data_IF_857372734033
#
_entry.id   IF_857372734033
#
_cell.length_a   1.000
_cell.length_b   1.000
_cell.length_c   1.000
_cell.angle_alpha   90.00
_cell.angle_beta   90.00
_cell.angle_gamma   90.00
#
_symmetry.space_group_name_H-M   'P 1'
#
loop_
_entity.id
_entity.type
_entity.pdbx_description
1 polymer ?
#
# COMPACT_ATOMS: atom_id res chain seq x y z
N UNK A 1 18.61 22.58 -52.76
CA UNK A 1 17.59 21.94 -51.82
C UNK A 1 18.38 21.64 -51.12
N UNK A 2 17.89 22.97 -49.42
CA UNK A 2 18.46 22.58 -47.95
C UNK A 2 17.42 21.76 -47.50
N UNK A 3 18.26 20.17 -46.88
CA UNK A 3 17.52 19.66 -45.75
C UNK A 3 17.61 20.05 -45.06
N UNK A 4 16.55 20.39 -44.36
CA UNK A 4 16.35 20.71 -42.46
C UNK A 4 16.50 19.48 -42.14
N UNK A 5 17.63 19.09 -41.31
CA UNK A 5 16.90 18.27 -40.55
C UNK A 5 17.18 18.55 -39.32
N UNK A 6 15.00 18.10 -38.84
CA UNK A 6 14.96 18.55 -37.26
C UNK A 6 15.87 16.95 -36.42
N UNK A 7 16.69 17.80 -35.87
CA UNK A 7 17.00 17.16 -34.29
C UNK A 7 15.53 17.15 -33.53
N UNK A 8 15.34 15.94 -33.19
CA UNK A 8 14.51 15.14 -32.28
C UNK A 8 15.14 15.56 -30.94
N UNK A 9 15.08 16.33 -29.94
CA UNK A 9 15.81 16.40 -29.63
C UNK A 9 15.08 15.72 -27.95
N UNK A 10 15.58 14.44 -27.62
CA UNK A 10 14.70 13.48 -27.02
C UNK A 10 15.21 13.64 -25.39
N UNK A 11 14.10 14.35 -25.14
CA UNK A 11 13.66 14.57 -23.48
C UNK A 11 14.50 14.06 -22.91
N UNK A 12 15.28 13.78 -22.35
CA UNK A 12 16.12 13.11 -21.05
C UNK A 12 14.97 12.75 -19.91
N UNK A 13 14.81 11.51 -20.33
CA UNK A 13 13.54 10.40 -19.27
C UNK A 13 14.38 10.14 -18.26
N UNK A 14 14.99 10.54 -17.77
CA UNK A 14 15.84 9.89 -16.39
C UNK A 14 15.10 10.15 -15.15
N UNK A 15 14.04 11.40 -14.88
CA UNK A 15 13.10 11.97 -13.87
C UNK A 15 11.57 11.52 -14.31
N UNK A 16 11.39 11.04 -15.50
CA UNK A 16 9.90 10.46 -15.65
C UNK A 16 9.23 9.69 -14.47
N UNK A 17 8.30 10.52 -13.60
CA UNK A 17 7.96 8.97 -12.79
C UNK A 17 6.55 8.26 -13.27
N UNK A 18 6.46 7.35 -13.22
CA UNK A 18 5.22 6.35 -13.83
C UNK A 18 4.86 5.29 -12.52
N UNK A 19 3.97 5.81 -11.93
CA UNK A 19 3.40 5.51 -10.96
C UNK A 19 2.01 4.76 -10.72
N UNK A 20 2.64 3.33 -10.18
CA UNK A 20 1.18 2.74 -9.64
C UNK A 20 0.58 2.96 -8.51
N UNK A 21 -0.91 2.88 -8.07
CA UNK A 21 -1.57 2.71 -6.93
C UNK A 21 -1.85 1.26 -6.40
N UNK A 22 -1.59 1.08 -5.60
CA UNK A 22 -1.72 -0.45 -4.80
C UNK A 22 -3.21 -0.02 -3.86
N UNK A 23 -4.14 -0.21 -4.01
CA UNK A 23 -5.32 0.04 -3.53
C UNK A 23 -5.32 -1.19 -2.39
N UNK A 24 -5.60 -0.74 -1.01
CA UNK A 24 -5.63 -1.85 0.49
C UNK A 24 -7.38 -1.80 0.77
N UNK A 25 -8.24 -0.61 0.07
CA UNK A 25 -9.28 -0.70 0.63
C UNK A 25 -9.99 -2.01 0.33
N UNK A 26 -10.67 -2.14 1.08
CA UNK A 26 -11.55 -3.59 0.77
C UNK A 26 -10.77 -4.95 0.24
N UNK A 27 -9.44 -4.89 0.18
CA UNK A 27 -8.93 -6.01 -0.52
C UNK A 27 -8.52 -5.27 -2.05
N UNK A 28 -8.81 -4.69 -2.84
CA UNK A 28 -9.11 -4.51 -3.86
C UNK A 28 -7.97 -4.92 -5.01
N UNK A 29 -6.53 -4.51 -4.65
CA UNK A 29 -5.69 -5.01 -5.41
C UNK A 29 -4.74 -5.62 -4.04
N UNK A 30 -4.65 -5.67 -2.84
CA UNK A 30 -4.07 -6.36 -1.82
C UNK A 30 -4.42 -5.54 -0.44
N UNK A 31 -4.44 -6.88 0.29
CA UNK A 31 -4.20 -8.38 -0.02
C UNK A 31 -5.20 -8.98 -0.50
N UNK A 32 -5.04 -10.47 -1.03
CA UNK A 32 -5.73 -11.77 -1.26
C UNK A 32 -5.82 -12.36 -0.37
N UNK A 33 -5.42 -12.81 0.24
CA UNK A 33 -4.75 -13.74 1.33
C UNK A 33 -5.14 -13.15 2.40
N UNK A 34 -5.91 -13.49 3.70
CA UNK A 34 -5.35 -12.87 4.86
C UNK A 34 -4.65 -14.25 5.95
N UNK A 35 -3.59 -13.06 6.17
CA UNK A 35 -2.27 -13.94 6.98
C UNK A 35 -2.98 -14.01 8.60
N UNK A 36 -3.55 -15.57 8.58
CA UNK A 36 -3.42 -16.22 9.77
C UNK A 36 -2.89 -17.11 10.68
N UNK A 37 -1.75 -17.43 9.82
CA UNK A 37 -0.82 -18.30 10.44
C UNK A 37 0.40 -17.93 9.26
N UNK A 38 1.79 -18.88 9.84
CA UNK A 38 3.02 -18.78 8.88
C UNK A 38 3.06 -18.76 7.60
N UNK A 39 2.09 -19.63 7.09
CA UNK A 39 1.76 -19.93 5.39
C UNK A 39 1.01 -19.04 4.70
N UNK A 40 -0.06 -18.75 5.41
CA UNK A 40 -0.64 -17.82 4.85
C UNK A 40 -0.17 -16.04 4.82
N UNK A 41 0.66 -16.33 5.87
CA UNK A 41 1.54 -14.89 5.76
C UNK A 41 2.64 -14.98 4.46
N UNK A 42 2.85 -16.09 4.68
CA UNK A 42 3.96 -15.71 3.52
C UNK A 42 3.55 -15.75 2.29
N UNK A 43 2.41 -16.53 1.77
CA UNK A 43 1.18 -16.27 0.77
C UNK A 43 0.99 -14.90 0.43
N UNK A 44 1.00 -14.24 1.47
CA UNK A 44 0.35 -12.34 1.78
C UNK A 44 1.49 -11.51 0.87
N UNK A 45 2.26 -12.13 1.75
CA UNK A 45 3.83 -11.36 0.69
C UNK A 45 4.32 -11.48 -0.40
N UNK A 46 4.02 -13.07 -0.89
CA UNK A 46 4.35 -13.15 -2.17
C UNK A 46 3.23 -12.45 -2.89
N UNK A 47 2.13 -12.40 -2.94
CA UNK A 47 1.30 -11.88 -3.16
C UNK A 47 1.63 -10.20 -3.78
N UNK A 48 2.02 -9.25 -3.03
CA UNK A 48 2.92 -8.22 -2.52
C UNK A 48 4.24 -8.53 -3.56
N UNK A 49 5.02 -9.25 -3.61
CA UNK A 49 6.05 -9.51 -4.44
C UNK A 49 5.96 -9.85 -5.79
N UNK A 50 4.98 -10.33 -6.30
CA UNK A 50 4.31 -10.38 -7.61
C UNK A 50 3.89 -9.32 -8.11
N UNK A 51 2.86 -8.58 -7.57
CA UNK A 51 2.71 -6.87 -8.07
C UNK A 51 3.93 -6.15 -8.25
N UNK A 52 4.59 -6.09 -7.57
CA UNK A 52 5.98 -5.63 -7.63
C UNK A 52 6.90 -5.88 -8.97
N UNK A 53 7.04 -6.80 -9.04
CA UNK A 53 7.62 -7.42 -10.39
C UNK A 53 6.90 -7.55 -11.39
N UNK A 54 5.72 -7.46 -11.65
CA UNK A 54 5.07 -7.24 -12.32
C UNK A 54 4.88 -5.60 -12.58
N UNK A 55 4.79 -4.58 -11.82
CA UNK A 55 5.30 -3.44 -12.04
C UNK A 55 6.47 -3.09 -12.72
N UNK A 56 7.55 -3.86 -12.17
CA UNK A 56 8.92 -3.26 -12.23
C UNK A 56 8.74 -3.78 -13.75
N UNK A 57 8.66 -5.06 -14.10
CA UNK A 57 8.72 -5.40 -15.51
C UNK A 57 7.78 -4.28 -16.54
N UNK A 58 6.50 -3.69 -16.01
CA UNK A 58 6.01 -2.65 -17.07
C UNK A 58 6.74 -1.40 -16.70
N UNK A 59 8.15 -1.34 -16.26
CA UNK A 59 8.80 -0.28 -15.99
C UNK A 59 8.12 0.94 -15.33
N UNK A 60 7.49 0.60 -14.51
CA UNK A 60 6.68 1.36 -13.55
C UNK A 60 8.23 1.80 -12.08
N UNK A 61 8.38 2.83 -11.66
CA UNK A 61 9.11 3.56 -10.73
C UNK A 61 8.86 3.76 -9.61
N UNK A 62 7.90 4.01 -9.56
CA UNK A 62 7.30 4.14 -7.86
C UNK A 62 5.74 3.68 -7.66
N UNK A 63 5.85 3.55 -6.49
CA UNK A 63 4.50 2.59 -6.06
C UNK A 63 3.86 3.86 -4.79
N UNK A 64 2.16 3.75 -5.33
CA UNK A 64 1.42 4.97 -4.26
C UNK A 64 0.70 3.61 -3.52
N UNK A 65 1.26 3.33 -2.35
CA UNK A 65 0.80 2.45 -1.39
C UNK A 65 -0.33 2.83 -0.06
N UNK A 66 -1.73 2.34 -0.66
CA UNK A 66 -2.55 3.00 0.26
C UNK A 66 -2.70 2.27 2.21
N UNK A 67 -1.31 2.88 2.73
CA UNK A 67 -1.03 2.66 4.05
C UNK A 67 -2.12 2.73 5.44
N UNK A 68 -3.05 4.07 5.30
CA UNK A 68 -4.34 4.15 6.32
C UNK A 68 -5.77 4.14 5.17
N UNK A 69 -6.54 3.50 5.67
CA UNK A 69 -7.71 3.27 4.89
C UNK A 69 -9.11 4.47 5.43
N UNK A 70 -9.89 3.82 6.34
CA UNK A 70 -10.68 4.34 7.51
C UNK A 70 -11.05 4.36 8.71
N UNK A 71 -9.38 4.91 9.67
CA UNK A 71 -8.99 4.37 10.80
C UNK A 71 -8.31 3.20 11.31
N UNK A 72 -7.85 2.70 9.86
CA UNK A 72 -7.43 1.34 10.42
C UNK A 72 -5.83 1.62 9.25
N UNK A 73 -5.22 0.79 9.53
CA UNK A 73 -3.61 0.83 9.05
C UNK A 73 -3.11 -0.37 8.35
N UNK A 74 -2.32 -0.21 7.18
CA UNK A 74 -1.61 -1.55 6.80
C UNK A 74 0.21 -1.54 7.47
N UNK A 75 0.15 -0.95 8.35
CA UNK A 75 1.73 -0.96 9.25
C UNK A 75 1.59 -0.82 10.82
N UNK A 76 2.38 -0.62 11.58
CA UNK A 76 2.97 -0.74 12.72
C UNK A 76 2.54 0.76 13.11
N UNK A 77 1.21 0.58 14.12
CA UNK A 77 0.63 2.03 14.96
C UNK A 77 0.60 1.58 16.25
N UNK A 78 0.70 2.95 17.28
CA UNK A 78 0.67 3.24 18.25
C UNK A 78 -1.03 4.09 18.65
N UNK A 79 -1.33 4.23 17.29
CA UNK A 79 -2.57 4.85 17.43
C UNK A 79 -3.90 4.12 17.15
N UNK A 80 -4.02 4.26 15.91
CA UNK A 80 -4.61 3.30 15.11
C UNK A 80 -4.96 1.91 14.78
N UNK A 81 -5.49 0.74 14.69
CA UNK A 81 -5.55 -0.85 14.49
C UNK A 81 -5.10 -1.06 13.12
N UNK A 82 -4.24 -2.09 13.29
CA UNK A 82 -4.19 -3.02 12.04
C UNK A 82 -5.55 -2.68 11.25
N UNK A 83 -5.68 -3.27 9.82
CA UNK A 83 -6.93 -3.63 8.84
C UNK A 83 -7.38 -4.62 9.21
N UNK A 84 -8.50 -5.13 9.57
CA UNK A 84 -9.31 -6.25 9.42
C UNK A 84 -9.02 -6.76 8.18
N UNK A 85 -8.62 -6.57 6.99
CA UNK A 85 -8.62 -6.99 5.95
C UNK A 85 -7.27 -8.03 5.79
N UNK A 86 -6.39 -7.52 6.66
CA UNK A 86 -4.90 -8.21 6.92
C UNK A 86 -5.05 -9.91 7.03
N UNK A 87 -6.04 -9.88 8.56
CA UNK A 87 -5.99 -10.88 9.05
C UNK A 87 -7.42 -11.52 9.66
N UNK A 88 -8.48 -10.85 8.99
CA UNK A 88 -9.98 -11.50 8.99
C UNK A 88 -10.40 -10.31 10.49
N UNK A 89 -9.67 -10.07 11.25
CA UNK A 89 -10.14 -9.08 12.40
C UNK A 89 -9.44 -8.08 12.86
N UNK A 90 -9.97 -6.98 13.31
CA UNK A 90 -9.02 -5.42 13.32
C UNK A 90 -8.63 -5.42 14.54
N UNK A 91 -6.86 -5.14 14.50
CA UNK A 91 -6.21 -4.88 15.57
C UNK A 91 -5.30 -6.21 15.34
N UNK A 92 -5.62 -7.44 14.85
CA UNK A 92 -4.76 -8.23 14.96
C UNK A 92 -3.51 -7.90 14.47
N UNK A 93 -2.41 -8.42 14.92
CA UNK A 93 -1.10 -8.20 14.53
C UNK A 93 -1.34 -9.16 13.05
N UNK A 94 -0.77 -9.19 12.39
CA UNK A 94 -0.39 -10.45 10.68
C UNK A 94 0.90 -10.62 11.23
N UNK A 95 1.52 -10.53 12.17
CA UNK A 95 3.16 -10.88 12.27
C UNK A 95 4.40 -10.22 11.79
N UNK A 96 3.72 -9.52 10.58
CA UNK A 96 5.19 -8.36 10.20
C UNK A 96 4.16 -6.98 9.73
N UNK A 97 5.15 -6.17 9.70
CA UNK A 97 4.61 -4.80 9.29
C UNK A 97 4.86 -4.85 7.93
N UNK A 98 3.23 -4.45 7.07
CA UNK A 98 3.00 -4.49 5.68
C UNK A 98 3.97 -3.82 5.27
N UNK A 99 3.68 -2.42 5.88
CA UNK A 99 4.38 -1.10 4.86
C UNK A 99 5.85 -0.99 5.32
N UNK A 100 6.49 -1.37 5.87
CA UNK A 100 8.15 -1.86 6.15
C UNK A 100 8.36 -2.89 5.15
N UNK A 101 7.49 -3.64 4.76
CA UNK A 101 7.85 -5.36 4.01
C UNK A 101 8.09 -4.50 2.93
N UNK A 102 6.52 -4.10 2.06
CA UNK A 102 6.74 -3.22 0.87
C UNK A 102 7.77 -1.81 0.44
N UNK A 103 8.28 -1.41 1.51
CA UNK A 103 9.55 -0.27 1.30
C UNK A 103 10.79 -1.24 1.06
N UNK A 104 10.56 -1.69 2.11
CA UNK A 104 12.40 -2.32 1.09
C UNK A 104 12.20 -3.40 0.10
N UNK A 105 11.27 -3.92 0.05
CA UNK A 105 10.49 -5.01 -1.45
C UNK A 105 10.86 -3.92 -2.86
N UNK A 106 10.44 -2.51 -2.77
CA UNK A 106 10.14 -1.40 -3.79
C UNK A 106 11.88 -1.01 -4.02
N UNK A 107 12.73 -0.68 -2.84
CA UNK A 107 13.89 -0.41 -3.20
C UNK A 107 15.04 -1.44 -3.20
N UNK A 108 14.37 -2.93 -3.17
CA UNK A 108 15.24 -3.55 -4.22
C UNK A 108 15.28 -4.35 -5.44
N UNK A 109 14.08 -3.45 -6.13
CA UNK A 109 13.97 -3.00 -7.65
C UNK A 109 14.09 -2.21 -7.89
N UNK A 110 14.98 -0.81 -6.92
CA UNK A 110 14.99 0.46 -7.71
C UNK A 110 13.69 1.08 -7.28
N UNK A 111 12.73 0.97 -6.77
CA UNK A 111 11.24 1.39 -7.06
C UNK A 111 11.32 2.75 -5.82
N UNK A 112 10.47 3.68 -6.16
CA UNK A 112 10.55 4.81 -4.68
C UNK A 112 8.95 4.47 -4.35
N UNK A 113 8.80 4.55 -3.24
CA UNK A 113 7.59 4.01 -2.33
C UNK A 113 7.13 5.30 -1.55
N UNK A 114 5.55 5.11 -2.26
CA UNK A 114 4.86 6.81 -1.00
C UNK A 114 3.61 5.92 0.11
N UNK A 115 3.76 6.47 0.78
CA UNK A 115 2.40 5.81 1.66
C UNK A 115 1.41 6.72 1.47
N UNK A 116 0.33 6.17 0.80
CA UNK A 116 -0.99 6.87 0.63
C UNK A 116 -2.10 7.16 1.82
N UNK A 117 -1.98 8.06 2.41
CA UNK A 117 -3.02 8.46 3.68
C UNK A 117 -4.34 9.36 3.26
N UNK A 118 -5.63 8.02 3.38
CA UNK A 118 -6.59 9.21 3.91
C UNK A 118 -6.87 9.42 4.62
N UNK A 119 -6.91 10.81 5.26
CA UNK A 119 -7.08 11.65 6.41
C UNK A 119 -8.28 11.53 6.54
N UNK A 120 -9.05 11.97 6.50
CA UNK A 120 -10.64 12.08 6.98
C UNK A 120 -11.62 11.12 7.33
N UNK A 121 -12.04 10.26 6.09
CA UNK A 121 -12.73 8.90 6.02
C UNK A 121 -12.48 7.94 7.17
N UNK A 122 -13.93 7.42 7.93
CA UNK A 122 -13.82 6.48 9.19
C UNK A 122 -14.58 5.31 8.92
N UNK A 123 -14.89 5.95 7.72
CA UNK A 123 -15.91 4.62 7.02
C UNK A 123 -17.28 4.50 7.75
N UNK A 124 -18.46 3.69 7.84
CA UNK A 124 -19.23 4.12 8.45
C UNK A 124 -19.40 3.24 9.84
N UNK A 125 -20.39 3.75 10.50
CA UNK A 125 -20.46 3.06 12.06
C UNK A 125 -20.28 1.54 12.14
N UNK A 126 -20.94 0.49 11.82
CA UNK A 126 -20.25 -0.63 11.65
C UNK A 126 -18.91 -0.83 11.24
N UNK A 127 -18.77 -0.36 10.40
CA UNK A 127 -16.78 -0.58 10.36
C UNK A 127 -16.05 0.15 11.83
N UNK A 128 -16.61 1.35 11.91
CA UNK A 128 -15.71 2.21 13.58
C UNK A 128 -16.11 1.29 13.95
N UNK A 129 -17.05 0.77 14.54
CA UNK A 129 -17.22 0.12 15.52
C UNK A 129 -16.40 -1.51 15.63
N UNK A 130 -16.05 -2.11 14.67
CA UNK A 130 -14.94 -2.91 14.39
C UNK A 130 -13.60 -2.83 14.89
N UNK A 131 -13.48 -1.48 14.43
CA UNK A 131 -12.03 -1.18 15.20
C UNK A 131 -11.86 -1.14 16.54
N UNK A 132 -12.91 -1.30 17.56
CA UNK A 132 -13.23 -1.31 18.98
C UNK A 132 -12.20 -0.44 20.00
N UNK A 133 -11.51 -0.55 20.86
CA UNK A 133 -11.01 0.03 21.67
C UNK A 133 -10.22 1.32 21.29
N UNK A 134 -9.64 0.82 20.19
CA UNK A 134 -8.15 1.26 19.61
C UNK A 134 -8.89 2.63 18.29
N UNK A 135 -9.89 2.49 18.42
CA UNK A 135 -10.43 3.63 17.51
C UNK A 135 -10.25 4.79 17.61
N UNK A 136 -10.20 5.71 16.76
CA UNK A 136 -9.61 7.01 17.12
C UNK A 136 -10.95 7.67 17.73
N UNK A 137 -12.56 7.27 17.01
CA UNK A 137 -13.14 7.70 17.61
C UNK A 137 -13.74 7.60 18.87
N UNK A 138 -13.32 6.35 19.24
CA UNK A 138 -13.08 6.00 20.87
C UNK A 138 -12.25 6.65 22.17
N UNK A 139 -11.24 7.17 20.96
CA UNK A 139 -10.04 8.19 22.06
C UNK A 139 -10.27 9.07 22.09
N UNK A 140 -11.10 9.67 21.44
CA UNK A 140 -11.11 10.75 20.95
C UNK A 140 -12.81 11.29 21.20
N UNK A 141 -13.69 11.48 21.85
CA UNK A 141 -14.93 11.61 21.99
C UNK A 141 -15.00 12.80 21.68
N UNK A 142 -15.92 13.56 20.67
CA UNK A 142 -16.29 15.03 20.57
C UNK A 142 -17.03 15.50 21.52
#
# INVERSE_FOLDING_TARGET
MLVWAFSSIAQDRKHEVRAAWITCAYGLDWPQTRATNQTTRARQQAELIKQLDELKAANFNTVLFQARTRGDVFYRSKIEPFSAILTGSAGKDPGYDPLAFLVEECHKRGMECHAWIVALPLGGRKHVTSLGARSVVKKQPA
#
